data_IF_482273919686
#
_entry.id   IF_482273919686
#
_cell.length_a   1.000
_cell.length_b   1.000
_cell.length_c   1.000
_cell.angle_alpha   90.00
_cell.angle_beta   90.00
_cell.angle_gamma   90.00
#
_symmetry.space_group_name_H-M   'P 1'
#
loop_
_entity.id
_entity.type
_entity.pdbx_description
1 polymer ?
#
# COMPACT_ATOMS: atom_id res chain seq x y z
N UNK A 1 19.24 -19.24 -3.08
CA UNK A 1 18.27 -18.55 -2.06
C UNK A 1 19.76 -18.03 -1.18
N UNK A 2 20.20 -16.62 -1.39
CA UNK A 2 20.71 -16.26 -0.42
C UNK A 2 20.28 -16.18 1.41
N UNK A 3 20.27 -16.99 1.78
CA UNK A 3 19.74 -16.54 3.17
C UNK A 3 19.41 -15.24 3.61
N UNK A 4 18.65 -14.59 3.53
CA UNK A 4 18.25 -13.09 4.16
C UNK A 4 18.50 -13.24 5.73
N UNK A 5 18.76 -12.45 6.60
CA UNK A 5 18.99 -12.64 7.73
C UNK A 5 17.16 -12.81 8.17
N UNK A 6 17.44 -14.01 9.54
CA UNK A 6 16.13 -14.37 9.76
C UNK A 6 15.10 -13.12 10.32
N UNK A 7 14.15 -13.13 9.68
CA UNK A 7 13.18 -12.00 10.14
C UNK A 7 12.83 -11.90 11.56
N UNK A 8 12.99 -12.78 12.74
CA UNK A 8 13.20 -12.72 14.01
C UNK A 8 14.16 -11.43 14.88
N UNK A 9 13.42 -10.40 14.03
CA UNK A 9 14.14 -8.70 14.36
C UNK A 9 12.82 -8.85 15.04
N UNK A 10 12.74 -9.06 17.26
CA UNK A 10 12.19 -8.58 17.40
C UNK A 10 11.81 -7.14 17.24
N UNK A 11 10.19 -6.57 17.75
CA UNK A 11 10.98 -5.40 17.64
C UNK A 11 10.91 -4.28 18.58
N UNK A 12 12.14 -3.41 17.77
CA UNK A 12 12.83 -2.50 19.40
C UNK A 12 11.82 -1.69 19.78
N UNK A 13 11.47 -2.38 20.90
CA UNK A 13 10.72 -1.51 21.80
C UNK A 13 11.61 -0.34 22.48
N UNK A 14 11.17 0.72 22.52
CA UNK A 14 11.85 1.83 23.22
C UNK A 14 10.93 2.61 23.98
N UNK A 15 11.50 2.93 25.51
CA UNK A 15 10.23 3.44 26.44
C UNK A 15 8.62 3.66 26.13
N UNK A 16 8.41 1.80 26.23
CA UNK A 16 7.60 1.00 25.87
C UNK A 16 6.40 1.61 24.74
N UNK A 17 7.20 2.13 23.98
CA UNK A 17 6.70 2.11 21.95
C UNK A 17 7.67 1.21 21.32
N UNK A 18 6.70 0.35 20.69
CA UNK A 18 6.90 -0.31 19.68
C UNK A 18 6.47 -0.13 18.21
N UNK A 19 7.00 -0.40 17.03
CA UNK A 19 6.66 0.15 15.80
C UNK A 19 7.05 -1.23 14.94
N UNK A 20 5.87 -1.53 14.22
CA UNK A 20 5.85 -2.36 13.10
C UNK A 20 4.77 -2.02 11.82
N UNK A 21 5.64 -2.55 10.50
CA UNK A 21 5.17 -2.38 9.60
C UNK A 21 4.16 -3.67 9.49
N UNK A 22 2.83 -3.16 9.24
CA UNK A 22 1.63 -3.92 9.16
C UNK A 22 1.89 -5.53 8.10
N UNK A 23 2.75 -6.00 7.87
CA UNK A 23 2.14 -6.82 6.81
C UNK A 23 1.14 -7.59 6.99
N UNK A 24 0.97 -8.21 5.53
CA UNK A 24 -0.05 -9.06 5.85
C UNK A 24 0.36 -10.33 5.73
N UNK A 25 2.10 -10.80 5.44
CA UNK A 25 1.91 -11.93 6.73
C UNK A 25 3.78 -11.99 6.87
N UNK A 26 3.70 -11.83 8.00
CA UNK A 26 5.53 -11.92 8.56
C UNK A 26 6.14 -13.22 8.56
N UNK A 27 5.42 -14.21 8.97
CA UNK A 27 5.79 -15.61 9.34
C UNK A 27 6.07 -16.63 7.92
N UNK A 28 5.36 -17.06 7.04
CA UNK A 28 5.78 -17.58 6.01
C UNK A 28 6.27 -16.93 4.88
N UNK A 29 6.20 -15.55 4.52
CA UNK A 29 7.01 -14.75 3.16
C UNK A 29 6.71 -12.99 3.69
N UNK A 30 8.16 -13.00 4.33
CA UNK A 30 7.95 -11.84 4.42
C UNK A 30 8.27 -10.84 3.44
N UNK A 31 8.09 -11.30 2.05
CA UNK A 31 8.56 -10.47 0.85
C UNK A 31 7.39 -9.78 0.03
N UNK A 32 7.44 -8.13 0.00
CA UNK A 32 6.44 -7.97 -0.63
C UNK A 32 7.17 -7.35 -1.84
N UNK A 33 6.44 -7.87 -3.11
CA UNK A 33 6.60 -7.61 -4.48
C UNK A 33 5.78 -6.61 -5.05
N UNK A 34 6.73 -5.52 -6.18
CA UNK A 34 6.21 -4.41 -6.54
C UNK A 34 6.79 -4.53 -7.77
N UNK A 35 6.21 -4.56 -9.04
CA UNK A 35 6.55 -4.07 -10.43
C UNK A 35 7.28 -2.61 -10.70
N UNK A 36 8.28 -2.99 -11.43
CA UNK A 36 8.62 -1.78 -12.14
C UNK A 36 7.75 -0.83 -12.57
N UNK A 37 7.69 0.42 -12.61
CA UNK A 37 7.00 1.43 -13.57
C UNK A 37 7.60 1.29 -15.12
N UNK A 38 6.92 1.31 -15.70
CA UNK A 38 7.54 1.86 -17.25
C UNK A 38 7.71 2.83 -17.09
N UNK A 39 9.11 3.13 -18.41
CA UNK A 39 10.23 3.99 -18.36
C UNK A 39 8.81 5.45 -19.18
N UNK A 40 8.40 5.81 -18.42
CA UNK A 40 7.55 6.74 -19.39
C UNK A 40 6.78 7.75 -18.19
N UNK A 41 7.30 8.81 -19.05
CA UNK A 41 6.94 10.37 -18.25
C UNK A 41 5.40 10.07 -17.57
N UNK A 42 5.61 9.81 -16.27
CA UNK A 42 4.51 9.79 -15.54
C UNK A 42 3.56 8.44 -14.99
N UNK A 43 4.07 7.58 -15.34
CA UNK A 43 4.43 5.79 -14.82
C UNK A 43 4.83 6.01 -13.81
N UNK A 44 3.95 5.05 -12.29
CA UNK A 44 4.07 5.53 -11.08
C UNK A 44 3.87 3.50 -10.51
N UNK A 45 4.25 3.60 -9.78
CA UNK A 45 4.02 1.86 -8.86
C UNK A 45 3.91 3.02 -7.63
N UNK A 46 2.20 2.67 -6.79
CA UNK A 46 2.40 3.22 -5.48
C UNK A 46 2.69 2.11 -4.66
N UNK A 47 3.52 2.08 -3.99
CA UNK A 47 3.56 1.29 -2.44
C UNK A 47 3.11 1.48 -1.23
N UNK A 48 1.63 1.02 -0.80
CA UNK A 48 1.20 1.08 0.72
C UNK A 48 2.13 0.54 1.82
N UNK A 49 2.61 1.47 2.29
CA UNK A 49 3.24 0.54 4.00
C UNK A 49 2.27 1.05 5.28
N UNK A 50 1.29 0.47 5.82
CA UNK A 50 0.84 0.92 7.10
C UNK A 50 1.55 0.43 8.37
N UNK A 51 1.74 1.60 9.00
CA UNK A 51 3.19 1.30 10.24
C UNK A 51 2.01 1.79 11.13
N UNK A 52 2.14 0.39 12.29
CA UNK A 52 1.05 0.37 13.78
C UNK A 52 2.34 0.80 14.85
N UNK A 53 2.10 1.54 15.17
CA UNK A 53 2.35 2.22 16.62
C UNK A 53 1.91 1.35 17.82
N UNK A 54 2.33 0.99 18.86
CA UNK A 54 2.02 -0.02 20.09
C UNK A 54 2.55 1.21 21.15
N UNK A 55 1.67 1.39 21.80
CA UNK A 55 2.20 1.82 23.15
C UNK A 55 1.81 0.51 24.52
N UNK A 56 3.00 0.69 25.02
CA UNK A 56 2.92 -0.56 26.15
C UNK A 56 2.89 -0.07 27.24
N UNK A 57 3.42 1.44 27.09
CA UNK A 57 2.93 2.36 28.68
C UNK A 57 1.62 2.21 29.24
N UNK A 58 1.67 2.85 30.31
CA UNK A 58 -0.05 2.77 31.21
C UNK A 58 -0.12 4.55 30.75
N UNK A 59 0.72 5.06 30.38
CA UNK A 59 -0.01 6.47 29.94
C UNK A 59 0.04 7.08 28.24
N UNK A 60 -0.80 7.87 27.86
CA UNK A 60 -0.98 7.97 26.22
C UNK A 60 0.42 8.74 26.00
N UNK A 61 0.56 8.48 24.68
CA UNK A 61 1.48 9.11 24.34
C UNK A 61 1.67 10.01 23.11
N UNK A 62 1.78 11.23 22.97
CA UNK A 62 1.54 12.36 22.17
C UNK A 62 2.35 12.45 20.68
N UNK A 63 2.51 11.94 19.88
CA UNK A 63 3.47 12.56 18.51
C UNK A 63 3.02 13.52 17.97
N UNK A 64 4.20 14.09 17.81
CA UNK A 64 3.88 15.33 16.87
C UNK A 64 3.06 14.81 15.60
N UNK A 65 1.88 15.79 15.11
CA UNK A 65 1.34 15.21 13.97
C UNK A 65 2.62 15.50 12.89
N UNK A 66 3.09 16.31 12.78
CA UNK A 66 4.84 16.24 11.56
C UNK A 66 5.75 15.33 12.25
N UNK A 67 5.22 14.49 12.99
CA UNK A 67 6.59 13.36 12.98
C UNK A 67 6.88 12.77 11.95
N UNK A 68 8.44 12.51 11.90
CA UNK A 68 9.08 12.17 10.32
C UNK A 68 9.29 10.66 10.61
N UNK A 69 8.82 9.74 9.79
CA UNK A 69 9.26 8.36 9.92
C UNK A 69 10.43 8.60 8.43
N UNK A 70 11.24 7.85 9.31
CA UNK A 70 12.52 7.88 8.18
C UNK A 70 12.95 6.49 8.00
N UNK A 71 12.60 6.56 6.27
CA UNK A 71 12.39 4.93 5.93
C UNK A 71 14.31 5.11 5.93
N UNK A 72 14.41 3.05 6.26
CA UNK A 72 15.38 2.73 5.59
C UNK A 72 15.56 1.76 4.71
N UNK A 73 16.82 1.37 3.65
CA UNK A 73 16.79 0.71 2.18
C UNK A 73 17.67 -0.01 2.49
N UNK A 74 18.42 -1.35 2.68
CA UNK A 74 19.06 -1.89 2.54
C UNK A 74 18.97 -3.00 1.11
N UNK A 75 20.47 -3.18 0.19
CA UNK A 75 20.42 -3.95 -0.40
C UNK A 75 20.53 -5.45 -0.43
N UNK A 76 20.41 -6.10 -1.19
CA UNK A 76 20.47 -7.75 -0.85
C UNK A 76 21.49 -8.36 -0.45
N UNK A 77 22.97 -7.43 0.00
CA UNK A 77 24.42 -7.73 0.80
C UNK A 77 23.85 -6.55 1.98
N UNK A 78 23.39 -6.14 2.19
CA UNK A 78 23.00 -5.56 3.41
C UNK A 78 23.43 -4.14 3.47
N UNK A 79 23.47 -3.50 2.49
CA UNK A 79 24.46 -1.84 2.07
C UNK A 79 23.40 -1.08 2.11
N UNK A 80 23.61 -0.08 3.29
CA UNK A 80 22.08 0.95 3.24
C UNK A 80 22.39 1.71 2.10
N UNK A 81 21.12 1.83 0.87
CA UNK A 81 21.04 3.20 0.09
C UNK A 81 21.12 4.50 0.59
N UNK A 82 21.86 5.25 -0.08
CA UNK A 82 21.49 6.42 0.04
C UNK A 82 20.63 7.27 0.07
N UNK A 83 19.83 7.79 1.24
CA UNK A 83 18.93 8.68 1.11
C UNK A 83 19.02 10.06 1.15
N UNK A 84 18.19 11.11 0.15
CA UNK A 84 18.13 12.67 0.52
C UNK A 84 16.75 12.62 0.52
N UNK A 85 16.43 13.50 1.29
CA UNK A 85 15.67 14.83 1.58
C UNK A 85 15.26 15.70 0.15
N UNK A 86 14.07 15.74 -0.36
CA UNK A 86 13.45 16.73 -1.21
C UNK A 86 12.39 17.43 -1.31
N UNK A 87 12.42 18.55 -1.27
CA UNK A 87 11.28 19.38 -0.80
C UNK A 87 10.61 19.50 -2.24
N UNK A 88 9.35 19.22 -2.36
CA UNK A 88 8.15 19.28 -3.68
C UNK A 88 8.01 20.47 -3.32
N UNK A 89 8.05 21.72 -4.40
CA UNK A 89 7.64 22.44 -4.84
C UNK A 89 6.57 21.99 -5.19
N UNK A 90 5.37 22.85 -4.66
CA UNK A 90 3.83 22.62 -4.57
C UNK A 90 3.20 23.04 -6.48
N UNK A 91 3.46 22.28 -7.13
CA UNK A 91 3.00 22.21 -8.60
C UNK A 91 2.04 23.74 -8.54
N UNK A 92 1.97 24.23 -8.70
CA UNK A 92 1.12 25.69 -8.57
C UNK A 92 -0.13 25.66 -9.74
N UNK A 93 -0.64 24.65 -10.36
CA UNK A 93 -1.36 24.19 -11.58
C UNK A 93 -3.06 23.50 -11.06
N UNK A 94 -3.57 23.83 -9.78
CA UNK A 94 -4.69 23.39 -9.75
C UNK A 94 -5.82 24.98 -9.47
N UNK A 95 -5.89 24.99 -10.61
CA UNK A 95 -7.76 25.92 -10.57
C UNK A 95 -8.43 24.67 -10.38
N UNK A 96 -8.71 24.30 -9.24
CA UNK A 96 -9.47 23.45 -8.91
C UNK A 96 -10.63 23.78 -8.77
N UNK A 97 -11.85 24.00 -9.66
CA UNK A 97 -13.10 24.16 -9.59
C UNK A 97 -13.39 23.41 -8.47
N UNK A 98 -13.82 23.46 -7.61
CA UNK A 98 -14.58 23.08 -6.58
C UNK A 98 -15.82 23.82 -6.26
N UNK A 99 -16.28 23.53 -7.09
CA UNK A 99 -18.07 24.07 -6.91
C UNK A 99 -18.68 22.58 -6.39
N UNK A 100 -18.07 22.11 -5.13
CA UNK A 100 -18.23 21.35 -3.92
C UNK A 100 -19.28 22.03 -2.37
N UNK A 101 -20.04 23.19 -3.41
CA UNK A 101 -20.88 23.65 -2.07
C UNK A 101 -21.42 22.94 -1.09
N UNK A 102 -21.12 22.37 -0.35
CA UNK A 102 -21.78 22.36 1.40
C UNK A 102 -21.14 22.44 2.15
N UNK A 103 -21.06 23.00 3.23
CA UNK A 103 -20.53 22.98 4.34
C UNK A 103 -19.53 23.72 4.24
N UNK A 104 -19.51 25.51 4.01
CA UNK A 104 -18.87 26.11 5.14
C UNK A 104 -18.64 26.25 6.45
N UNK A 105 -17.67 25.23 7.05
CA UNK A 105 -17.98 25.92 8.45
C UNK A 105 -17.04 26.87 8.56
N UNK A 106 -17.28 28.05 9.32
CA UNK A 106 -16.79 29.19 9.59
C UNK A 106 -15.06 28.91 9.83
N UNK A 107 -14.14 29.46 9.66
CA UNK A 107 -12.65 29.41 9.57
C UNK A 107 -12.60 29.32 11.26
N UNK A 108 -12.55 27.64 11.85
CA UNK A 108 -12.22 26.97 12.95
C UNK A 108 -10.59 27.05 12.37
N UNK A 109 -9.38 27.70 13.03
CA UNK A 109 -8.09 27.42 12.94
C UNK A 109 -8.36 25.55 13.86
N UNK A 110 -8.36 24.59 12.46
CA UNK A 110 -8.29 23.15 12.94
C UNK A 110 -6.75 22.82 13.86
N UNK A 111 -7.02 23.18 14.80
CA UNK A 111 -6.20 22.76 16.01
C UNK A 111 -5.51 21.40 15.73
N UNK A 112 -4.58 21.40 15.15
CA UNK A 112 -4.30 19.64 14.68
C UNK A 112 -4.04 18.99 16.08
N UNK A 113 -5.05 18.33 16.65
CA UNK A 113 -5.00 17.80 17.88
C UNK A 113 -3.75 16.94 17.77
N UNK A 114 -3.04 16.80 18.71
CA UNK A 114 -1.62 15.71 18.28
C UNK A 114 -2.05 14.23 18.45
N UNK A 115 -1.40 13.89 17.91
CA UNK A 115 -1.31 12.58 17.71
C UNK A 115 -1.45 11.37 18.49
N UNK A 116 -2.10 11.53 19.25
CA UNK A 116 -2.66 10.30 20.61
C UNK A 116 -2.35 8.83 20.79
N UNK A 117 -1.27 7.89 21.16
CA UNK A 117 -1.07 7.20 21.34
C UNK A 117 -1.60 6.73 22.39
N UNK A 118 -2.66 5.72 22.71
CA UNK A 118 -3.43 5.08 23.68
C UNK A 118 -2.65 3.98 24.29
N UNK A 119 -2.41 4.05 25.53
CA UNK A 119 -1.97 2.54 26.02
C UNK A 119 -3.05 1.40 25.71
N UNK A 120 -2.41 0.24 24.82
CA UNK A 120 -2.48 -0.85 24.75
C UNK A 120 -3.22 -0.72 23.61
N UNK A 121 -4.02 -0.05 22.89
CA UNK A 121 -4.37 0.53 21.89
C UNK A 121 -3.40 0.46 20.56
N UNK A 122 -3.09 -0.11 19.54
CA UNK A 122 -2.58 -0.29 18.86
C UNK A 122 -3.07 1.18 17.79
N UNK A 123 -2.36 2.33 17.39
CA UNK A 123 -2.56 3.16 16.47
C UNK A 123 -2.09 2.98 15.17
N UNK A 124 -2.93 2.74 13.67
CA UNK A 124 -2.08 2.68 12.43
C UNK A 124 -1.79 4.20 11.76
N UNK A 125 -1.34 3.45 10.89
CA UNK A 125 -1.37 5.02 9.75
C UNK A 125 -0.52 4.22 8.68
N UNK A 126 -1.16 5.06 7.63
CA UNK A 126 -0.48 4.56 6.19
C UNK A 126 0.67 5.41 6.07
N UNK A 127 1.91 5.11 4.85
CA UNK A 127 2.56 6.25 4.19
C UNK A 127 2.16 5.13 2.53
N UNK A 128 2.00 5.85 1.67
CA UNK A 128 2.27 5.81 0.02
C UNK A 128 3.93 5.79 -0.38
N UNK A 129 4.51 5.12 -0.30
CA UNK A 129 5.71 5.51 -1.35
C UNK A 129 5.44 5.58 -2.94
N UNK A 130 6.29 6.05 -3.54
CA UNK A 130 5.94 6.39 -4.90
C UNK A 130 6.91 5.82 -5.86
N UNK A 131 7.05 4.85 -6.31
CA UNK A 131 8.63 4.38 -7.27
C UNK A 131 8.07 5.24 -9.20
N UNK A 132 8.82 5.46 -9.41
CA UNK A 132 8.76 6.93 -10.61
C UNK A 132 10.32 6.84 -11.35
N UNK A 133 10.26 6.91 -12.26
CA UNK A 133 11.48 7.55 -13.39
C UNK A 133 11.22 9.12 -13.27
N UNK A 134 12.67 9.08 -12.97
CA UNK A 134 13.05 11.15 -13.47
C UNK A 134 14.18 10.57 -13.66
N UNK A 135 14.61 11.54 -15.01
CA UNK A 135 15.79 11.69 -15.75
C UNK A 135 16.31 10.59 -15.98
N UNK A 136 15.62 9.41 -16.20
CA UNK A 136 16.14 8.20 -16.49
C UNK A 136 16.53 7.17 -14.98
N UNK A 137 16.65 7.61 -14.47
CA UNK A 137 16.66 7.22 -12.61
C UNK A 137 15.35 6.59 -12.12
N UNK A 138 15.34 5.91 -11.86
CA UNK A 138 14.21 5.10 -10.84
C UNK A 138 14.43 5.28 -9.63
N UNK A 139 13.65 6.35 -8.89
CA UNK A 139 13.55 6.80 -7.75
C UNK A 139 12.47 6.14 -6.35
N UNK A 140 12.58 5.73 -5.88
CA UNK A 140 11.25 5.34 -4.76
C UNK A 140 11.45 7.03 -3.82
N UNK A 141 10.35 7.44 -3.50
CA UNK A 141 9.92 8.60 -2.75
C UNK A 141 8.63 8.22 -1.94
N UNK A 142 8.98 8.54 -0.79
CA UNK A 142 8.56 8.14 0.49
C UNK A 142 8.29 9.63 1.44
N UNK A 143 6.52 9.78 1.28
CA UNK A 143 6.74 10.92 2.17
C UNK A 143 6.56 11.00 3.62
N UNK A 144 7.25 12.18 4.46
CA UNK A 144 7.99 11.95 5.27
C UNK A 144 6.83 11.97 7.34
N UNK A 145 5.25 12.53 6.02
CA UNK A 145 4.45 12.46 7.22
C UNK A 145 2.98 11.56 6.78
N UNK A 146 2.57 10.63 7.28
CA UNK A 146 1.18 9.90 7.46
C UNK A 146 0.44 10.81 6.44
N UNK A 147 -0.83 9.88 5.46
CA UNK A 147 -1.55 10.58 4.71
C UNK A 147 -2.71 11.66 5.09
N UNK A 148 -2.53 11.57 6.53
CA UNK A 148 -4.02 12.14 6.47
C UNK A 148 -3.77 13.63 7.22
N UNK A 149 -2.25 13.92 7.06
CA UNK A 149 -1.99 15.06 6.71
C UNK A 149 -1.42 15.98 5.29
N UNK A 150 -2.03 16.62 4.75
CA UNK A 150 -2.25 16.50 3.17
C UNK A 150 -1.16 17.37 2.74
N UNK A 151 -0.18 18.24 3.30
CA UNK A 151 0.72 19.26 3.19
C UNK A 151 2.20 19.35 3.36
N UNK A 152 2.62 17.50 3.74
CA UNK A 152 4.36 17.68 4.01
C UNK A 152 4.80 17.99 2.36
N UNK A 153 5.76 19.41 2.03
CA UNK A 153 6.37 18.98 0.75
C UNK A 153 7.70 18.15 1.22
N UNK A 154 7.88 17.43 2.22
CA UNK A 154 8.94 16.93 2.63
C UNK A 154 8.62 15.38 2.23
N UNK A 155 9.60 14.89 1.63
CA UNK A 155 9.46 13.40 0.88
C UNK A 155 11.23 12.75 0.66
N UNK A 156 11.51 11.80 1.52
CA UNK A 156 12.88 10.82 1.34
C UNK A 156 12.55 10.31 -0.72
N UNK A 157 14.04 10.55 -0.62
CA UNK A 157 14.23 10.13 -1.88
C UNK A 157 15.12 9.38 -1.92
N UNK A 158 15.17 7.97 -2.38
CA UNK A 158 16.14 7.15 -2.98
C UNK A 158 16.26 6.67 -4.64
N UNK A 159 17.34 7.17 -4.69
CA UNK A 159 17.81 7.28 -6.22
C UNK A 159 18.39 5.71 -6.46
N UNK A 160 18.57 5.62 -7.80
CA UNK A 160 19.69 4.51 -8.65
C UNK A 160 18.95 2.85 -7.98
N UNK A 161 17.11 2.87 -7.84
CA UNK A 161 16.93 1.56 -7.11
C UNK A 161 16.51 0.82 -8.39
N UNK A 162 17.04 -0.29 -8.47
CA UNK A 162 17.20 -1.75 -9.84
C UNK A 162 15.80 -2.55 -9.32
N UNK A 163 15.75 -3.66 -10.03
CA UNK A 163 15.20 -4.43 -9.96
C UNK A 163 16.05 -5.70 -9.00
N UNK A 164 16.15 -5.67 -7.91
CA UNK A 164 16.30 -5.84 -7.06
C UNK A 164 15.46 -6.14 -5.57
N UNK A 165 16.54 -7.45 -4.64
CA UNK A 165 15.46 -7.39 -3.68
C UNK A 165 16.69 -6.42 -2.51
N UNK A 166 15.89 -6.08 -1.75
CA UNK A 166 15.88 -4.80 -0.35
C UNK A 166 15.42 -5.34 0.80
N UNK A 167 15.44 -4.83 1.82
CA UNK A 167 15.60 -5.14 3.02
C UNK A 167 15.26 -3.25 3.52
N UNK A 168 13.96 -3.26 3.98
CA UNK A 168 12.66 -2.17 4.10
C UNK A 168 12.42 -1.51 5.50
N UNK A 169 12.72 -0.34 6.34
CA UNK A 169 12.11 -0.66 7.76
C UNK A 169 11.47 0.95 7.66
N UNK A 170 11.05 1.27 8.67
CA UNK A 170 10.84 2.33 9.67
C UNK A 170 11.61 2.85 10.45
N UNK A 171 12.28 4.14 10.68
CA UNK A 171 12.44 4.86 12.15
C UNK A 171 11.99 5.79 12.23
N UNK A 172 11.32 5.64 13.58
CA UNK A 172 10.75 7.12 14.39
C UNK A 172 11.58 7.28 15.63
N UNK A 173 11.45 8.40 15.43
CA UNK A 173 12.46 9.52 16.58
C UNK A 173 11.22 10.02 17.56
N UNK A 174 11.14 9.50 18.89
CA UNK A 174 10.10 10.16 19.55
C UNK A 174 10.81 11.03 20.73
N UNK A 175 11.93 11.59 20.56
CA UNK A 175 12.50 12.33 21.18
C UNK A 175 12.26 13.85 20.89
N UNK A 176 11.01 13.95 20.44
CA UNK A 176 10.85 15.83 20.33
C UNK A 176 9.39 15.71 21.35
N UNK A 177 9.61 16.14 22.41
CA UNK A 177 9.48 17.18 23.67
C UNK A 177 9.55 18.00 22.40
N UNK A 178 7.99 19.03 21.45
CA UNK A 178 8.23 19.88 20.91
C UNK A 178 8.68 21.16 21.82
N UNK A 179 9.58 21.45 21.77
CA UNK A 179 9.91 23.08 21.45
C UNK A 179 9.29 23.52 20.46
N UNK A 180 8.07 23.36 21.04
CA UNK A 180 7.71 24.15 19.89
C UNK A 180 8.06 25.22 18.69
N UNK A 181 8.69 25.40 17.65
CA UNK A 181 8.90 26.56 16.86
C UNK A 181 7.86 27.73 17.13
N UNK A 182 7.46 28.08 17.94
CA UNK A 182 7.17 29.35 17.56
C UNK A 182 7.84 29.91 18.53
N UNK A 183 8.56 30.70 17.31
CA UNK A 183 9.40 31.62 16.89
C UNK A 183 9.16 32.90 18.27
N UNK A 184 9.58 32.65 19.40
CA UNK A 184 9.76 33.61 20.20
C UNK A 184 11.36 34.38 20.24
N UNK A 185 11.30 35.37 19.88
CA UNK A 185 12.40 36.05 19.83
C UNK A 185 13.13 36.56 21.37
N UNK A 186 13.69 35.50 22.05
CA UNK A 186 14.03 35.41 23.18
C UNK A 186 15.81 35.17 23.68
N UNK A 187 16.67 35.82 23.20
CA UNK A 187 18.53 35.16 23.42
C UNK A 187 18.70 34.31 24.87
N UNK A 188 17.87 33.36 25.13
CA UNK A 188 18.42 32.65 26.54
C UNK A 188 18.91 31.71 25.97
N UNK A 189 20.19 31.47 25.35
CA UNK A 189 20.80 29.70 25.22
C UNK A 189 20.76 29.06 26.90
N UNK A 190 19.78 28.48 26.65
CA UNK A 190 19.97 27.26 27.79
C UNK A 190 20.78 25.97 27.53
N UNK A 191 22.26 25.73 27.63
CA UNK A 191 22.71 24.88 27.31
C UNK A 191 21.74 23.68 28.07
N UNK A 192 21.14 22.76 26.97
CA UNK A 192 20.00 21.38 27.18
C UNK A 192 20.96 20.75 27.63
N UNK A 193 21.08 19.72 28.13
CA UNK A 193 21.93 18.28 28.21
C UNK A 193 21.68 17.46 27.10
N UNK A 194 22.16 16.75 26.18
CA UNK A 194 21.49 15.61 25.23
C UNK A 194 20.81 14.96 25.92
N UNK A 195 19.55 14.97 26.14
CA UNK A 195 18.42 13.92 26.42
C UNK A 195 19.05 13.09 25.34
N UNK A 196 19.46 12.12 24.98
CA UNK A 196 19.19 10.64 24.41
C UNK A 196 18.17 10.60 23.59
N UNK A 197 18.77 10.45 22.08
CA UNK A 197 17.65 10.08 21.18
C UNK A 197 16.94 9.15 21.20
N UNK A 198 16.40 8.60 21.22
CA UNK A 198 15.32 7.47 21.56
C UNK A 198 14.90 7.26 20.33
N UNK A 199 14.92 6.06 19.42
CA UNK A 199 14.48 6.13 18.14
C UNK A 199 14.17 4.66 18.41
N UNK A 200 13.07 4.58 17.47
CA UNK A 200 12.22 3.27 17.70
C UNK A 200 12.51 3.04 16.14
N UNK A 201 12.38 1.59 15.85
CA UNK A 201 12.44 0.89 14.40
C UNK A 201 11.41 -0.19 14.10
N UNK A 202 10.78 0.00 12.94
CA UNK A 202 10.30 -1.27 13.03
C UNK A 202 11.28 -2.80 12.21
N UNK A 203 10.83 -3.80 12.51
CA UNK A 203 11.21 -4.80 12.08
C UNK A 203 11.32 -4.67 10.08
N UNK A 204 12.58 -5.43 9.91
CA UNK A 204 12.49 -5.17 8.41
C UNK A 204 11.74 -5.84 7.45
N UNK A 205 11.36 -5.61 6.48
CA UNK A 205 10.93 -6.51 5.66
C UNK A 205 11.47 -6.66 4.52
N UNK A 206 11.27 -7.70 3.23
CA UNK A 206 12.11 -8.04 2.33
C UNK A 206 10.85 -6.97 1.31
N UNK A 207 11.57 -6.67 0.31
CA UNK A 207 10.51 -5.32 -0.88
C UNK A 207 11.68 -6.37 -2.16
N UNK A 208 10.91 -6.93 -2.95
CA UNK A 208 11.25 -7.43 -4.08
C UNK A 208 10.67 -6.40 -5.12
N UNK A 209 11.58 -5.71 -6.33
CA UNK A 209 11.10 -5.16 -7.54
C UNK A 209 11.54 -5.94 -8.38
N UNK A 210 10.70 -5.88 -9.21
CA UNK A 210 10.70 -6.90 -10.51
C UNK A 210 10.07 -6.11 -11.90
N UNK A 211 10.99 -6.26 -12.52
CA UNK A 211 10.69 -6.04 -14.03
C UNK A 211 9.27 -7.20 -14.19
N UNK A 212 8.38 -5.97 -15.25
CA UNK A 212 7.34 -6.56 -16.21
C UNK A 212 8.11 -7.33 -17.19
N UNK A 213 6.83 -8.99 -17.45
CA UNK A 213 7.65 -9.86 -18.16
C UNK A 213 7.97 -8.74 -20.00
N UNK A 214 9.12 -8.97 -20.25
CA UNK A 214 9.19 -8.70 -21.83
C UNK A 214 8.43 -8.32 -22.70
N UNK A 215 7.53 -9.42 -22.85
CA UNK A 215 6.66 -10.10 -23.72
C UNK A 215 5.39 -9.45 -23.86
N UNK A 216 5.24 -8.79 -22.57
CA UNK A 216 3.76 -9.11 -21.52
C UNK A 216 3.97 -7.90 -20.05
N UNK A 217 3.77 -6.39 -20.63
CA UNK A 217 4.00 -5.15 -19.53
C UNK A 217 3.10 -5.51 -18.59
N UNK A 218 1.79 -6.45 -18.56
CA UNK A 218 0.96 -6.69 -17.74
C UNK A 218 1.33 -7.79 -16.65
N UNK A 219 2.18 -8.32 -17.31
CA UNK A 219 2.59 -9.75 -16.21
C UNK A 219 3.85 -9.41 -15.88
N UNK A 220 3.97 -10.07 -14.23
CA UNK A 220 5.51 -10.27 -14.00
C UNK A 220 5.89 -12.13 -13.24
N UNK A 221 6.59 -11.87 -13.44
CA UNK A 221 7.55 -13.42 -13.00
C UNK A 221 8.31 -13.46 -11.46
N UNK A 222 7.94 -14.16 -10.80
CA UNK A 222 8.80 -14.33 -9.55
C UNK A 222 8.56 -15.75 -9.14
N UNK A 223 9.81 -16.77 -9.09
CA UNK A 223 9.88 -18.03 -8.68
C UNK A 223 9.17 -19.08 -9.42
N UNK A 224 9.23 -18.36 -10.88
CA UNK A 224 8.68 -19.68 -11.65
C UNK A 224 7.44 -19.03 -11.41
N UNK A 225 6.56 -18.25 -11.11
CA UNK A 225 5.29 -18.03 -10.63
C UNK A 225 4.91 -17.29 -11.84
N UNK A 226 4.20 -16.57 -12.58
CA UNK A 226 3.99 -15.71 -13.40
C UNK A 226 2.19 -14.67 -13.20
N UNK A 227 1.85 -13.98 -12.65
CA UNK A 227 0.89 -13.02 -12.31
C UNK A 227 0.90 -11.90 -12.79
N UNK A 228 -0.58 -12.10 -13.87
CA UNK A 228 -1.48 -10.84 -14.95
C UNK A 228 -2.49 -10.53 -14.17
N UNK A 229 -2.64 -9.53 -14.33
CA UNK A 229 -4.08 -8.78 -14.49
C UNK A 229 -4.77 -8.84 -15.74
N UNK A 230 -6.18 -9.91 -15.97
CA UNK A 230 -6.69 -9.72 -16.78
C UNK A 230 -7.86 -8.50 -16.93
N UNK A 231 -7.94 -8.38 -17.80
CA UNK A 231 -9.25 -7.31 -18.27
C UNK A 231 -9.08 -7.01 -19.64
N UNK A 232 -10.03 -8.35 -20.15
CA UNK A 232 -10.24 -7.94 -21.63
C UNK A 232 -10.98 -6.92 -22.54
N UNK A 233 -12.21 -6.67 -21.67
CA UNK A 233 -12.64 -5.28 -21.90
C UNK A 233 -12.11 -4.04 -21.65
N UNK A 234 -11.18 -3.68 -22.05
CA UNK A 234 -10.64 -1.81 -21.48
C UNK A 234 -11.41 -0.62 -21.98
N UNK A 235 -12.95 -0.80 -22.40
CA UNK A 235 -13.29 0.16 -22.66
C UNK A 235 -15.21 -0.21 -22.03
N UNK A 236 -15.36 0.32 -20.92
CA UNK A 236 -16.35 -0.03 -20.40
C UNK A 236 -17.53 1.14 -20.81
N UNK A 237 -18.55 0.72 -20.61
CA UNK A 237 -19.73 1.48 -21.41
C UNK A 237 -20.27 1.86 -19.90
N UNK A 238 -20.90 3.55 -19.37
CA UNK A 238 -21.61 3.88 -18.50
C UNK A 238 -22.63 3.05 -18.83
N UNK A 239 -23.49 2.28 -17.78
CA UNK A 239 -24.72 1.91 -17.73
C UNK A 239 -25.87 3.22 -17.84
N UNK A 240 -27.13 2.95 -18.95
CA UNK A 240 -27.90 3.99 -18.41
C UNK A 240 -28.28 4.39 -16.60
N UNK A 241 -28.98 5.41 -16.47
CA UNK A 241 -29.29 5.80 -15.01
C UNK A 241 -30.93 4.98 -15.11
N UNK A 242 -30.85 3.91 -14.60
CA UNK A 242 -31.89 3.30 -14.75
C UNK A 242 -32.03 2.20 -13.37
N UNK A 243 -32.68 1.94 -12.55
CA UNK A 243 -32.51 0.72 -11.44
C UNK A 243 -32.03 -0.56 -11.90
N UNK A 244 -30.88 -0.87 -11.32
CA UNK A 244 -30.28 -2.06 -11.37
C UNK A 244 -29.61 -2.24 -12.76
N UNK A 245 -29.65 -1.13 -13.99
CA UNK A 245 -28.63 -0.94 -14.79
C UNK A 245 -27.62 -1.04 -14.70
N UNK A 246 -26.76 -1.93 -15.15
CA UNK A 246 -25.18 -2.07 -14.81
C UNK A 246 -24.71 -2.77 -15.65
N UNK A 247 -23.30 -2.59 -16.20
CA UNK A 247 -22.72 -2.95 -17.24
C UNK A 247 -21.59 -3.64 -16.39
N UNK A 248 -21.08 -5.05 -16.96
CA UNK A 248 -20.97 -5.93 -16.38
C UNK A 248 -19.06 -5.65 -16.81
N UNK A 249 -18.22 -6.07 -16.20
CA UNK A 249 -16.52 -5.64 -16.61
C UNK A 249 -15.53 -7.38 -15.62
N UNK A 250 -15.72 -7.50 -16.88
CA UNK A 250 -14.31 -9.40 -16.91
C UNK A 250 -13.14 -8.44 -16.31
N UNK A 251 -12.95 -8.92 -14.54
CA UNK A 251 -11.87 -8.34 -14.38
C UNK A 251 -11.23 -9.91 -13.64
N UNK A 252 -10.08 -9.94 -13.78
CA UNK A 252 -9.25 -11.09 -13.04
C UNK A 252 -8.05 -10.99 -13.05
N UNK A 253 -7.30 -12.08 -12.23
CA UNK A 253 -5.89 -12.41 -12.12
C UNK A 253 -5.94 -13.62 -12.80
N UNK A 254 -4.74 -13.68 -14.30
CA UNK A 254 -4.19 -14.94 -14.38
C UNK A 254 -2.97 -15.37 -13.01
N UNK A 255 -2.64 -16.68 -13.21
CA UNK A 255 -1.48 -16.88 -12.58
C UNK A 255 -1.33 -18.27 -13.30
N UNK A 256 0.25 -18.19 -13.48
CA UNK A 256 0.79 -19.30 -14.66
C UNK A 256 1.76 -19.94 -13.48
N UNK A 257 1.70 -21.49 -13.18
CA UNK A 257 2.81 -22.25 -12.86
C UNK A 257 4.07 -22.58 -13.54
N UNK A 258 5.44 -21.91 -13.50
CA UNK A 258 6.16 -22.80 -14.49
C UNK A 258 6.88 -23.17 -13.23
N UNK A 259 6.46 -23.89 -12.25
CA UNK A 259 7.29 -24.44 -11.59
C UNK A 259 6.92 -26.10 -11.37
N UNK A 260 7.43 -27.10 -10.80
CA UNK A 260 8.02 -28.62 -10.93
C UNK A 260 6.37 -28.98 -9.96
N UNK A 261 6.28 -27.79 -8.84
CA UNK A 261 4.66 -28.34 -8.01
C UNK A 261 3.71 -27.80 -8.24
N UNK A 262 2.44 -28.35 -7.74
CA UNK A 262 1.48 -28.12 -7.38
C UNK A 262 0.98 -27.22 -6.38
N UNK A 263 0.26 -25.95 -6.89
CA UNK A 263 0.26 -24.82 -6.05
C UNK A 263 -1.16 -24.50 -5.84
N UNK A 264 -1.40 -24.43 -4.42
CA UNK A 264 -2.51 -23.58 -3.68
C UNK A 264 -2.80 -21.85 -3.64
N UNK A 265 -3.71 -21.17 -4.24
CA UNK A 265 -3.98 -20.16 -3.98
C UNK A 265 -5.39 -19.71 -3.27
N UNK A 266 -5.57 -18.87 -2.34
CA UNK A 266 -6.34 -18.62 -1.50
C UNK A 266 -7.01 -17.73 -2.22
N UNK A 267 -8.73 -17.73 -2.33
CA UNK A 267 -9.71 -16.97 -3.40
C UNK A 267 -10.10 -16.00 -2.22
N UNK A 268 -10.48 -16.28 -0.69
CA UNK A 268 -10.94 -15.13 -0.15
C UNK A 268 -10.32 -14.24 0.59
N UNK A 269 -10.68 -13.71 0.39
CA UNK A 269 -9.53 -12.11 0.98
C UNK A 269 -8.59 -11.86 0.77
N UNK A 270 -7.99 -12.78 -0.51
CA UNK A 270 -6.73 -12.72 -0.97
C UNK A 270 -6.58 -11.22 -1.89
N UNK A 271 -7.38 -10.68 -2.42
CA UNK A 271 -7.27 -9.93 -3.17
C UNK A 271 -7.66 -8.25 -3.14
N UNK A 272 -6.55 -7.30 -3.04
CA UNK A 272 -6.50 -6.16 -2.88
C UNK A 272 -6.89 -5.03 -4.11
N UNK A 273 -7.42 -4.35 -4.45
CA UNK A 273 -7.49 -3.31 -5.75
C UNK A 273 -7.05 -1.43 -5.52
N UNK A 274 -6.21 -1.10 -6.31
CA UNK A 274 -6.07 0.23 -6.57
C UNK A 274 -6.43 0.78 -7.49
N UNK A 275 -6.97 1.96 -7.82
CA UNK A 275 -7.57 2.55 -8.85
C UNK A 275 -7.69 3.90 -8.84
N UNK A 276 -6.07 3.94 -9.98
CA UNK A 276 -5.78 5.81 -9.91
C UNK A 276 -7.03 5.99 -11.23
N UNK A 277 -7.14 7.64 -11.26
CA UNK A 277 -7.78 8.38 -12.48
C UNK A 277 -6.11 8.92 -13.48
N UNK A 278 -6.60 9.66 -14.48
CA UNK A 278 -5.74 10.09 -15.35
C UNK A 278 -4.61 10.86 -14.68
N UNK A 279 -5.11 11.61 -13.77
CA UNK A 279 -4.35 12.95 -12.93
C UNK A 279 -3.32 11.83 -12.54
N UNK A 280 -3.61 10.64 -12.21
CA UNK A 280 -2.56 9.76 -11.06
C UNK A 280 -3.17 9.97 -9.66
N UNK A 281 -4.35 10.29 -9.57
CA UNK A 281 -5.23 10.91 -8.42
C UNK A 281 -5.64 9.44 -7.84
N UNK A 282 -4.86 8.88 -6.78
CA UNK A 282 -5.98 7.06 -6.37
C UNK A 282 -7.33 7.81 -5.83
N UNK A 283 -8.44 6.84 -6.36
CA UNK A 283 -9.82 6.70 -6.16
C UNK A 283 -10.05 5.64 -4.93
N UNK A 284 -10.34 6.77 -3.94
CA UNK A 284 -10.73 6.12 -2.53
C UNK A 284 -11.66 4.84 -2.66
N UNK A 285 -11.55 3.78 -2.23
CA UNK A 285 -13.05 2.62 -2.19
C UNK A 285 -13.47 2.82 -0.42
N UNK A 286 -14.77 2.15 -0.77
CA UNK A 286 -15.22 1.91 0.35
C UNK A 286 -15.30 0.32 0.50
N UNK A 287 -15.15 -0.11 1.81
CA UNK A 287 -15.35 -1.49 1.64
C UNK A 287 -16.39 -1.49 2.72
N UNK A 288 -17.51 -2.44 1.94
CA UNK A 288 -18.78 -3.32 2.57
C UNK A 288 -18.29 -4.22 2.95
N UNK A 289 -18.11 -4.94 4.53
CA UNK A 289 -17.98 -5.64 4.64
C UNK A 289 -19.53 -6.43 4.94
N UNK A 290 -20.12 -7.57 4.79
CA UNK A 290 -21.26 -8.06 4.89
C UNK A 290 -20.46 -9.12 5.98
N UNK A 291 -21.62 -9.22 7.22
CA UNK A 291 -20.93 -9.47 8.13
C UNK A 291 -21.27 -11.35 8.86
N UNK A 292 -22.08 -11.83 7.41
CA UNK A 292 -22.06 -13.01 7.42
C UNK A 292 -20.66 -13.49 6.59
N UNK A 293 -19.70 -14.06 7.49
CA UNK A 293 -18.62 -15.02 7.51
C UNK A 293 -19.53 -16.48 8.07
N UNK A 294 -19.84 -16.38 6.47
CA UNK A 294 -20.34 -17.99 6.11
C UNK A 294 -19.61 -18.74 6.02
N UNK A 295 -19.49 -19.84 6.88
CA UNK A 295 -18.07 -20.72 7.17
C UNK A 295 -18.11 -21.51 5.78
N UNK A 296 -17.97 -20.84 4.53
CA UNK A 296 -18.07 -21.29 3.65
C UNK A 296 -16.30 -21.98 3.98
N UNK A 297 -16.13 -23.22 3.54
CA UNK A 297 -14.59 -23.84 3.79
C UNK A 297 -13.68 -23.42 2.76
N UNK A 298 -12.42 -23.68 3.38
CA UNK A 298 -11.60 -23.29 2.05
C UNK A 298 -11.32 -23.56 0.81
N UNK A 299 -11.53 -22.46 0.26
CA UNK A 299 -11.77 -22.45 -1.69
C UNK A 299 -10.39 -22.23 -1.70
N UNK A 300 -9.80 -22.62 -2.10
CA UNK A 300 -8.58 -22.73 -3.46
C UNK A 300 -8.57 -22.86 -4.98
N UNK A 301 -7.82 -21.87 -5.61
CA UNK A 301 -7.78 -22.04 -6.90
C UNK A 301 -6.07 -23.52 -6.70
N UNK A 302 -6.30 -24.09 -7.23
CA UNK A 302 -5.01 -24.96 -7.24
C UNK A 302 -5.20 -25.31 -8.79
N UNK A 303 -3.14 -24.66 -8.88
CA UNK A 303 -2.70 -24.28 -10.29
C UNK A 303 -1.52 -25.50 -10.18
N UNK A 304 -1.50 -26.47 -11.67
CA UNK A 304 -0.80 -27.60 -12.08
C UNK A 304 0.78 -27.11 -12.02
N UNK A 305 1.74 -27.76 -12.41
CA UNK A 305 2.75 -27.29 -12.88
C UNK A 305 2.82 -27.41 -14.55
N UNK A 306 2.87 -26.07 -15.45
CA UNK A 306 3.22 -25.94 -16.56
C UNK A 306 1.65 -25.16 -17.23
N UNK A 307 0.57 -25.41 -15.78
CA UNK A 307 -1.12 -24.63 -16.56
C UNK A 307 -0.88 -23.06 -15.88
N UNK A 308 -1.87 -22.65 -16.56
CA UNK A 308 -2.58 -21.21 -15.88
C UNK A 308 -3.98 -21.66 -15.53
N UNK A 309 -4.21 -20.67 -14.44
CA UNK A 309 -5.59 -20.50 -13.56
C UNK A 309 -5.62 -18.85 -13.83
N UNK A 310 -7.21 -18.50 -14.01
CA UNK A 310 -8.08 -17.36 -14.05
C UNK A 310 -8.57 -17.21 -12.72
N UNK A 311 -8.42 -15.93 -11.63
CA UNK A 311 -9.07 -16.04 -10.66
C UNK A 311 -10.04 -14.56 -11.07
N UNK A 312 -11.18 -14.81 -11.91
CA UNK A 312 -12.68 -14.34 -12.49
C UNK A 312 -13.29 -13.69 -10.89
N UNK A 313 -13.63 -12.34 -11.35
CA UNK A 313 -14.17 -11.44 -10.72
C UNK A 313 -15.15 -11.01 -11.35
N UNK A 314 -16.27 -10.92 -10.94
CA UNK A 314 -17.68 -10.63 -11.57
C UNK A 314 -17.94 -8.81 -10.74
N UNK A 315 -17.38 -8.57 -11.13
CA UNK A 315 -16.90 -6.62 -11.35
C UNK A 315 -18.27 -6.42 -12.14
N UNK A 316 -18.81 -5.05 -11.88
CA UNK A 316 -19.77 -3.92 -11.90
C UNK A 316 -19.80 -2.66 -12.50
N UNK A 317 -19.89 -2.10 -13.20
CA UNK A 317 -20.08 -0.39 -13.46
C UNK A 317 -21.65 -0.28 -13.49
N UNK A 318 -21.70 0.32 -12.50
CA UNK A 318 -23.17 0.73 -11.85
C UNK A 318 -23.51 2.17 -11.23
N UNK A 319 -24.61 2.89 -11.13
CA UNK A 319 -25.02 3.79 -10.45
C UNK A 319 -25.84 3.54 -9.55
N UNK A 320 -25.22 4.41 -7.86
CA UNK A 320 -25.48 4.43 -6.88
C UNK A 320 -25.42 5.74 -6.66
N UNK A 321 -26.64 6.08 -5.46
CA UNK A 321 -26.79 7.48 -5.46
C UNK A 321 -26.60 8.64 -6.42
N UNK A 322 -26.50 8.62 -7.72
CA UNK A 322 -26.23 9.45 -9.03
C UNK A 322 -24.92 9.60 -8.74
N UNK A 323 -24.23 9.04 -8.54
CA UNK A 323 -22.57 8.51 -8.54
C UNK A 323 -22.43 7.06 -9.51
N UNK A 324 -21.64 7.33 -10.37
CA UNK A 324 -21.27 5.94 -11.38
C UNK A 324 -20.11 5.66 -10.11
N UNK A 325 -20.05 4.53 -10.37
CA UNK A 325 -19.14 3.40 -9.42
C UNK A 325 -18.84 2.01 -10.17
N UNK A 326 -17.34 1.78 -9.95
CA UNK A 326 -16.83 -0.01 -10.02
C UNK A 326 -17.51 -0.90 -8.67
N UNK A 327 -17.74 -1.44 -9.14
CA UNK A 327 -18.15 -2.54 -7.53
C UNK A 327 -17.32 -3.70 -8.04
N UNK A 328 -16.34 -4.09 -6.93
CA UNK A 328 -15.30 -5.34 -7.36
C UNK A 328 -15.66 -6.14 -5.82
N UNK A 329 -15.90 -7.40 -6.38
CA UNK A 329 -16.61 -8.61 -4.98
C UNK A 329 -14.85 -8.84 -4.55
N UNK A 330 -14.58 -8.26 -3.05
CA UNK A 330 -13.29 -8.80 -2.27
C UNK A 330 -13.30 -10.52 -1.91
N UNK A 331 -14.25 -11.61 -2.79
CA UNK A 331 -14.42 -12.98 -2.57
C UNK A 331 -14.75 -13.25 -0.95
N UNK A 332 -14.28 -12.16 0.14
CA UNK A 332 -14.93 -12.49 1.17
C UNK A 332 -16.18 -12.35 1.60
N UNK A 333 -17.26 -12.26 0.70
CA UNK A 333 -18.69 -12.03 1.20
C UNK A 333 -18.90 -10.47 1.35
N UNK A 334 -17.88 -9.41 1.02
CA UNK A 334 -17.87 -7.98 0.68
C UNK A 334 -17.95 -7.40 -0.84
N UNK A 335 -17.56 -6.20 -1.27
CA UNK A 335 -17.22 -5.58 -2.14
C UNK A 335 -16.17 -4.44 -1.66
N UNK A 336 -15.30 -3.84 -2.71
CA UNK A 336 -14.74 -2.62 -3.27
C UNK A 336 -15.59 -1.67 -3.65
N UNK A 337 -15.79 -0.79 -3.19
CA UNK A 337 -16.97 0.32 -4.00
C UNK A 337 -15.76 1.53 -4.23
N UNK A 338 -15.88 2.00 -5.47
CA UNK A 338 -14.48 3.02 -6.10
C UNK A 338 -15.91 4.17 -6.94
N UNK A 339 -16.05 5.08 -6.12
CA UNK A 339 -17.47 5.61 -5.90
C UNK A 339 -16.74 7.45 -6.93
N UNK A 340 -17.40 7.63 -7.47
CA UNK A 340 -17.13 8.98 -7.90
C UNK A 340 -17.06 9.10 -9.29
N UNK A 341 -16.99 7.40 -9.66
CA UNK A 341 -16.09 7.70 -11.81
C UNK A 341 -16.83 8.46 -12.27
N UNK A 342 -15.98 9.37 -13.56
CA UNK A 342 -16.83 9.82 -14.48
C UNK A 342 -16.08 9.48 -16.26
N UNK A 343 -16.53 9.75 -17.04
CA UNK A 343 -15.57 9.57 -18.28
C UNK A 343 -14.76 9.30 -18.19
N UNK A 344 -13.57 8.66 -18.81
CA UNK A 344 -12.23 9.20 -18.50
C UNK A 344 -11.31 8.09 -18.99
N UNK A 345 -9.95 8.03 -18.70
CA UNK A 345 -9.24 7.01 -18.45
C UNK A 345 -8.76 6.51 -17.31
N UNK A 346 -8.86 5.11 -16.43
CA UNK A 346 -7.87 4.97 -15.53
C UNK A 346 -7.48 3.98 -15.49
N UNK A 347 -6.49 3.64 -14.24
CA UNK A 347 -5.34 2.71 -14.61
C UNK A 347 -6.17 1.40 -12.86
N UNK A 348 -5.96 -0.22 -13.16
CA UNK A 348 -6.84 -0.17 -11.96
C UNK A 348 -5.09 -1.55 -11.73
N UNK A 349 -4.78 -1.64 -10.24
CA UNK A 349 -3.89 -3.02 -10.00
C UNK A 349 -4.43 -3.84 -9.56
N UNK A 350 -4.40 -5.01 -9.60
CA UNK A 350 -4.31 -5.92 -8.33
C UNK A 350 -3.63 -6.06 -7.79
N UNK A 351 -3.68 -6.73 -6.70
CA UNK A 351 -2.78 -6.91 -5.24
C UNK A 351 -3.85 -8.25 -4.84
N UNK A 352 -2.41 -9.35 -5.06
CA UNK A 352 -2.75 -10.95 -4.23
C UNK A 352 -2.17 -10.63 -2.85
N UNK A 353 -2.71 -10.90 -1.85
CA UNK A 353 -1.68 -11.28 -0.43
C UNK A 353 -2.72 -12.71 0.22
N UNK A 354 -2.05 -13.09 1.22
CA UNK A 354 -2.48 -13.61 2.29
C UNK A 354 -2.56 -13.56 3.49
N UNK A 355 -3.57 -13.02 4.63
CA UNK A 355 -3.72 -12.44 5.63
C UNK A 355 -2.59 -13.27 6.36
N UNK A 356 -2.23 -12.85 7.81
CA UNK A 356 -1.33 -13.65 8.68
C UNK A 356 -2.03 -14.87 9.29
N UNK A 357 -3.09 -14.42 10.27
CA UNK A 357 -4.07 -15.20 10.66
C UNK A 357 -4.27 -16.59 9.65
N UNK A 358 -5.10 -16.06 8.41
CA UNK A 358 -4.84 -17.07 7.61
C UNK A 358 -4.17 -18.34 7.23
N UNK A 359 -2.67 -17.89 6.99
CA UNK A 359 -1.87 -18.33 6.63
C UNK A 359 -1.11 -19.42 7.98
N UNK A 360 -1.41 -18.91 9.32
CA UNK A 360 -1.52 -19.81 10.56
C UNK A 360 -2.23 -20.56 10.55
N UNK A 361 -3.62 -20.32 10.49
CA UNK A 361 -4.25 -21.27 10.08
C UNK A 361 -4.61 -22.46 9.23
N UNK A 362 -4.11 -22.31 7.91
CA UNK A 362 -3.84 -22.93 6.92
C UNK A 362 -1.98 -23.89 7.12
N UNK A 363 -1.67 -23.64 8.00
CA UNK A 363 -0.23 -24.14 8.27
C UNK A 363 -0.86 -25.17 9.23
N UNK A 364 -1.66 -24.69 10.22
CA UNK A 364 -2.39 -25.71 11.68
C UNK A 364 -2.93 -26.84 10.97
N UNK A 365 -3.59 -26.46 9.79
CA UNK A 365 -4.73 -27.39 9.14
C UNK A 365 -3.71 -28.46 8.03
N UNK A 366 -2.17 -28.05 8.13
CA UNK A 366 -1.35 -28.85 7.66
C UNK A 366 -1.93 -28.58 5.87
N UNK A 367 -1.81 -27.68 5.58
CA UNK A 367 -2.30 -27.67 3.92
C UNK A 367 -1.21 -27.05 3.08
N UNK A 368 -0.14 -28.07 2.59
CA UNK A 368 0.63 -28.19 1.77
C UNK A 368 0.84 -27.73 1.05
N UNK A 369 1.91 -26.58 0.13
CA UNK A 369 1.63 -25.84 -1.16
C UNK A 369 0.98 -24.80 -1.17
N UNK A 370 0.06 -24.32 -0.64
CA UNK A 370 -0.15 -22.31 -0.60
C UNK A 370 0.41 -21.46 -0.59
N UNK A 371 0.95 -20.59 -1.70
CA UNK A 371 1.13 -19.55 -2.02
C UNK A 371 0.64 -18.64 -1.41
N UNK A 372 1.78 -18.10 -0.25
CA UNK A 372 0.83 -16.75 1.04
C UNK A 372 1.98 -15.76 1.19
N UNK A 373 2.46 -15.45 -0.69
CA UNK A 373 3.57 -14.22 -0.56
C UNK A 373 2.39 -13.16 -0.66
N UNK A 374 3.25 -11.67 -0.63
CA UNK A 374 2.24 -10.83 -1.20
C UNK A 374 2.70 -9.54 -2.67
N UNK A 375 1.54 -9.65 -3.50
CA UNK A 375 2.42 -9.24 -4.89
C UNK A 375 1.54 -8.39 -5.61
N UNK A 376 1.80 -7.29 -5.77
CA UNK A 376 0.96 -6.39 -6.56
C UNK A 376 1.38 -6.42 -8.06
N UNK A 377 0.87 -6.85 -8.67
CA UNK A 377 0.82 -6.22 -10.24
C UNK A 377 0.82 -5.47 -10.77
N UNK A 378 1.55 -5.20 -12.32
CA UNK A 378 1.03 -4.11 -13.27
C UNK A 378 0.36 -3.73 -13.39
N UNK A 379 -0.31 -2.29 -13.36
CA UNK A 379 -1.20 -1.28 -13.84
C UNK A 379 -1.99 -1.76 -15.28
N UNK A 380 -3.31 -1.54 -15.14
CA UNK A 380 -4.07 -2.39 -16.87
C UNK A 380 -4.79 -0.71 -16.75
N UNK A 381 -4.57 -0.46 -17.81
CA UNK A 381 -4.78 0.72 -18.38
C UNK A 381 -6.62 0.44 -18.93
N UNK A 382 -7.15 1.23 -18.57
CA UNK A 382 -8.73 1.05 -19.33
C UNK A 382 -9.75 2.59 -19.20
N UNK A 383 -10.45 2.55 -20.20
CA UNK A 383 -11.38 3.82 -19.99
C UNK A 383 -12.86 3.33 -20.00
N UNK A 384 -13.47 4.40 -19.32
CA UNK A 384 -15.07 4.57 -18.95
C UNK A 384 -15.43 5.68 -20.24
N UNK A 385 -16.77 5.28 -21.02
CA UNK A 385 -17.54 5.82 -22.03
C UNK A 385 -18.88 5.92 -21.84
#
# INVERSE_FOLDING_TARGET
MTSFESTNSNSVEANGISLEIVNPNSMLFSTRVYPLPKNELGATTNMEFTVRIINNTLNPIRLNPYQTFIPELLTADGQPLQKQIATVQPVSNTQTNENCSSIQHPHETRKFTQWEVKPELPTTTSLTAKLSWHDNLLQLKIPTVPHFLLNSNNIWCFNLIESASYQFRFILNTNHETTSIVESKRNEVKTAQPIGSEVVATPWINLRLVQPVATDSSAIEIDGLQFKVEMPETVLTIPPRLPSAQTPVKLGIRVTNNTSAVLRFEQIGSLGFNLIDSDGKEIQFTEAQWRRWIDKGLEFYIVQPGESEILVLDATLSWHCSQLQLVIPNKAGGFYYFRGLKQGRYQIQAIYHTSEHRANYLNEKGVENVWSGWIAMPFVKFCIV
#
